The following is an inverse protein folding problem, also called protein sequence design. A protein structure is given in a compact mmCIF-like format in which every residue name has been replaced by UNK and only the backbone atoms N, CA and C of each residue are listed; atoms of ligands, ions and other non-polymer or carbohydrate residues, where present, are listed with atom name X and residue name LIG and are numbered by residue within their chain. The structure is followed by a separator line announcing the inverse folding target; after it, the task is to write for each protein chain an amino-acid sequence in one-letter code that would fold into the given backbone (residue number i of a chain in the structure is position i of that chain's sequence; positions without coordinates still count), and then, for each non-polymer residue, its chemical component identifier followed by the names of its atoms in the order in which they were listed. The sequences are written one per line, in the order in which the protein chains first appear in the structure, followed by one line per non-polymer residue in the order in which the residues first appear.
data_IF_068282701042
#
_entry.id   IF_068282701042
#
_cell.length_a   1.000
_cell.length_b   1.000
_cell.length_c   1.000
_cell.angle_alpha   90.00
_cell.angle_beta   90.00
_cell.angle_gamma   90.00
#
_symmetry.space_group_name_H-M   'P 1'
#
loop_
_entity.id
_entity.type
_entity.pdbx_description
1 polymer ?
#
# COMPACT_ATOMS: atom_id res chain seq x y z
N UNK A 1 -45.09 36.72 17.24
CA UNK A 1 -43.91 35.52 17.69
C UNK A 1 -42.90 35.63 16.65
N UNK A 2 -41.91 36.46 16.49
CA UNK A 2 -41.20 36.61 15.22
C UNK A 2 -39.95 37.53 15.59
N UNK A 3 -39.80 37.72 16.69
CA UNK A 3 -38.71 38.21 17.77
C UNK A 3 -37.35 37.74 18.52
N UNK A 4 -37.95 36.35 18.30
CA UNK A 4 -36.59 35.83 19.65
C UNK A 4 -35.80 34.88 19.02
N UNK A 5 -35.90 34.41 17.58
CA UNK A 5 -34.96 33.59 16.82
C UNK A 5 -33.79 34.78 16.43
N UNK A 6 -33.64 36.18 16.27
CA UNK A 6 -32.60 36.88 15.56
C UNK A 6 -31.58 37.41 17.18
N UNK A 7 -31.69 36.85 18.17
CA UNK A 7 -31.18 37.63 19.33
C UNK A 7 -30.11 36.77 20.08
N UNK A 8 -30.58 35.42 19.34
CA UNK A 8 -29.71 34.11 19.69
C UNK A 8 -28.63 33.88 18.97
N UNK A 9 -29.02 34.21 17.21
CA UNK A 9 -27.75 34.00 16.27
C UNK A 9 -26.48 35.05 16.45
N UNK A 10 -27.32 36.45 17.08
CA UNK A 10 -26.30 37.42 17.14
C UNK A 10 -25.48 37.24 18.67
N UNK A 11 -26.28 36.50 19.60
CA UNK A 11 -25.14 36.03 20.72
C UNK A 11 -24.29 34.65 20.49
N UNK A 12 -24.33 33.62 19.45
CA UNK A 12 -23.32 32.96 18.63
C UNK A 12 -22.29 33.84 18.07
N UNK A 13 -22.78 34.97 17.10
CA UNK A 13 -21.82 35.11 16.49
C UNK A 13 -20.87 36.23 17.10
N UNK A 14 -21.38 36.85 18.38
CA UNK A 14 -20.51 37.47 19.10
C UNK A 14 -19.00 36.77 20.18
N UNK A 15 -19.50 35.52 20.22
CA UNK A 15 -19.08 34.71 21.03
C UNK A 15 -17.44 33.83 20.54
N UNK A 16 -18.51 33.58 19.08
CA UNK A 16 -17.11 33.05 17.80
C UNK A 16 -16.62 34.15 17.33
N UNK A 17 -16.85 35.54 17.45
CA UNK A 17 -15.99 36.64 17.15
C UNK A 17 -14.64 36.95 18.45
N UNK A 18 -15.23 36.74 19.92
CA UNK A 18 -14.42 37.01 20.86
C UNK A 18 -13.70 35.77 20.87
N UNK A 19 -13.86 34.88 20.71
CA UNK A 19 -12.89 33.31 20.79
C UNK A 19 -12.00 33.27 19.98
N UNK A 20 -12.53 33.81 18.29
CA UNK A 20 -11.22 34.13 17.28
C UNK A 20 -10.28 35.02 17.45
N UNK A 21 -10.49 36.15 18.03
CA UNK A 21 -9.76 37.84 18.97
C UNK A 21 -9.38 37.51 19.88
N UNK A 22 -9.60 36.31 20.47
CA UNK A 22 -8.26 35.87 22.48
C UNK A 22 -7.40 34.99 21.55
N UNK A 23 -8.00 34.02 20.09
CA UNK A 23 -6.93 33.60 19.55
C UNK A 23 -5.65 34.26 19.06
N UNK A 24 -6.31 35.00 18.36
CA UNK A 24 -5.34 36.12 17.83
C UNK A 24 -4.25 36.66 18.45
N UNK A 25 -4.47 37.20 19.90
CA UNK A 25 -3.39 37.72 20.88
C UNK A 25 -2.68 37.03 21.30
N UNK A 26 -2.91 35.30 21.13
CA UNK A 26 -2.00 34.41 22.27
C UNK A 26 -0.97 33.83 20.99
N UNK A 27 -1.26 34.12 20.04
CA UNK A 27 0.04 33.35 18.71
C UNK A 27 1.19 34.61 18.54
N UNK A 28 2.11 34.59 19.58
CA UNK A 28 3.28 34.83 18.77
C UNK A 28 3.76 33.64 17.95
N UNK A 29 3.47 33.90 16.62
CA UNK A 29 3.87 33.03 15.24
C UNK A 29 5.94 32.38 15.93
N UNK A 30 5.57 31.31 16.45
CA UNK A 30 7.23 30.98 16.88
C UNK A 30 7.06 30.04 15.06
N UNK A 31 8.24 31.01 14.19
CA UNK A 31 7.86 30.46 13.09
C UNK A 31 9.37 29.65 13.44
N UNK A 32 8.62 27.87 13.19
CA UNK A 32 9.53 27.19 12.89
C UNK A 32 10.19 27.00 11.84
N UNK A 33 11.62 26.15 11.84
CA UNK A 33 12.11 25.92 10.97
C UNK A 33 11.52 25.09 10.02
N UNK A 34 11.43 24.78 8.63
CA UNK A 34 11.45 23.57 7.76
C UNK A 34 12.27 22.71 8.10
N UNK A 35 11.87 21.51 8.45
CA UNK A 35 12.81 20.94 8.94
C UNK A 35 13.36 19.59 7.81
N UNK A 36 14.26 18.69 7.60
CA UNK A 36 14.47 18.00 6.29
C UNK A 36 14.25 16.73 7.02
N UNK A 37 13.98 15.53 6.37
CA UNK A 37 13.75 14.22 6.31
C UNK A 37 15.56 13.79 6.96
N UNK A 38 15.53 13.03 8.41
CA UNK A 38 17.06 12.34 9.18
C UNK A 38 16.82 11.47 8.46
N UNK A 39 17.60 10.85 8.06
CA UNK A 39 17.46 9.43 8.04
C UNK A 39 18.79 8.89 8.88
N UNK A 40 19.07 7.93 9.89
CA UNK A 40 20.15 7.37 10.44
C UNK A 40 20.38 6.07 10.28
N UNK A 41 21.23 4.99 10.11
CA UNK A 41 21.50 3.57 9.60
C UNK A 41 22.19 2.94 11.02
N UNK A 42 21.64 2.27 11.99
CA UNK A 42 22.86 2.04 13.37
C UNK A 42 23.05 0.58 12.73
N UNK A 43 24.21 0.31 13.27
CA UNK A 43 25.23 -0.75 13.21
C UNK A 43 24.82 -1.97 13.27
N UNK A 44 23.87 -2.12 13.78
CA UNK A 44 22.98 -3.47 13.90
C UNK A 44 22.10 -3.41 12.31
N UNK A 45 22.14 -2.58 11.79
CA UNK A 45 21.44 -2.67 10.03
C UNK A 45 19.72 -1.54 10.13
N UNK A 46 19.50 -1.58 11.61
CA UNK A 46 18.10 -0.77 11.91
C UNK A 46 18.41 0.42 11.24
N UNK A 47 17.41 1.26 10.73
CA UNK A 47 17.21 2.40 9.62
C UNK A 47 16.15 3.37 10.47
N UNK A 48 16.32 4.19 11.27
CA UNK A 48 15.98 5.25 11.78
C UNK A 48 15.42 6.24 10.37
N UNK A 49 14.23 6.63 10.12
CA UNK A 49 13.74 7.77 9.58
C UNK A 49 12.54 8.61 10.25
N UNK A 50 13.13 10.01 10.58
CA UNK A 50 12.56 11.18 11.25
C UNK A 50 11.84 11.99 10.68
N UNK A 51 10.53 13.13 10.52
CA UNK A 51 9.97 14.29 10.25
C UNK A 51 9.64 15.24 11.39
N UNK A 52 10.07 15.90 11.87
CA UNK A 52 9.70 16.87 13.07
C UNK A 52 9.04 18.16 11.89
N UNK A 53 7.77 17.99 11.83
CA UNK A 53 6.45 18.86 10.91
C UNK A 53 6.02 20.00 12.54
N UNK A 54 6.56 19.59 13.72
CA UNK A 54 6.22 20.13 15.12
C UNK A 54 4.30 20.16 14.87
N UNK A 55 3.49 18.84 13.95
CA UNK A 55 2.25 18.63 13.92
C UNK A 55 2.00 18.31 15.60
N UNK A 56 0.73 18.66 16.14
CA UNK A 56 0.12 18.09 17.50
C UNK A 56 0.07 16.99 17.05
N UNK A 57 -0.50 16.04 16.17
CA UNK A 57 -0.56 15.01 16.06
C UNK A 57 1.14 14.26 15.32
N UNK A 58 0.99 12.92 16.00
CA UNK A 58 2.79 12.22 15.99
C UNK A 58 2.17 10.74 15.23
N UNK A 59 2.61 10.74 14.08
CA UNK A 59 2.66 9.42 13.75
C UNK A 59 3.68 8.39 13.66
N UNK A 60 4.17 6.99 14.26
CA UNK A 60 5.27 6.38 14.17
C UNK A 60 5.14 5.07 13.63
N UNK A 61 6.03 4.69 12.74
CA UNK A 61 5.59 3.13 12.08
C UNK A 61 6.68 2.41 12.20
N UNK A 62 6.41 1.11 12.57
CA UNK A 62 7.83 -0.11 12.15
C UNK A 62 7.53 -0.36 11.20
N UNK A 63 8.20 -0.47 10.07
CA UNK A 63 8.19 -0.95 8.64
C UNK A 63 9.30 -2.22 9.02
N UNK A 64 9.01 -3.79 8.66
CA UNK A 64 9.22 -4.94 8.79
C UNK A 64 9.42 -5.54 7.64
N UNK A 65 10.60 -6.23 6.72
CA UNK A 65 10.53 -7.07 5.53
C UNK A 65 10.31 -8.18 5.79
N UNK A 66 8.73 -8.41 6.37
CA UNK A 66 8.37 -9.89 6.32
C UNK A 66 7.20 -9.66 6.16
N UNK A 67 6.74 -9.64 4.56
CA UNK A 67 5.77 -9.62 4.13
C UNK A 67 5.14 -11.70 4.08
N UNK A 68 3.87 -11.74 3.18
CA UNK A 68 3.49 -13.63 2.95
C UNK A 68 4.44 -13.66 2.16
N UNK A 69 5.79 -13.25 1.38
CA UNK A 69 6.41 -13.69 0.39
C UNK A 69 7.76 -14.87 1.19
N UNK A 70 7.75 -14.25 1.99
CA UNK A 70 8.63 -14.98 2.92
C UNK A 70 8.31 -15.92 4.05
N UNK A 71 6.71 -16.66 3.43
CA UNK A 71 5.92 -17.75 4.13
C UNK A 71 6.46 -18.93 3.69
N UNK A 72 6.96 -20.17 4.06
CA UNK A 72 7.09 -21.18 3.23
C UNK A 72 5.96 -21.63 3.72
N UNK A 73 5.60 -23.31 2.87
CA UNK A 73 4.94 -24.00 2.72
C UNK A 73 3.99 -24.46 3.49
N UNK A 74 5.03 -25.13 4.60
CA UNK A 74 4.54 -25.40 6.24
C UNK A 74 3.60 -24.40 6.90
N UNK A 75 3.75 -22.96 6.66
CA UNK A 75 3.36 -21.86 7.50
C UNK A 75 2.58 -20.65 6.36
N UNK A 76 1.91 -21.21 5.55
CA UNK A 76 1.13 -20.09 4.84
C UNK A 76 -0.07 -19.72 5.24
N UNK A 77 -0.09 -18.16 5.70
CA UNK A 77 -1.14 -17.16 6.28
C UNK A 77 -0.62 -16.22 7.81
N UNK A 78 0.76 -17.05 7.90
CA UNK A 78 1.10 -16.82 9.03
C UNK A 78 0.91 -15.19 9.38
N UNK A 79 1.54 -14.71 8.65
CA UNK A 79 1.78 -12.85 8.31
C UNK A 79 0.04 -12.12 8.33
N UNK A 80 -0.94 -12.79 8.03
CA UNK A 80 -2.48 -13.01 8.06
C UNK A 80 -2.64 -13.00 9.46
N UNK A 81 -2.20 -14.14 10.09
CA UNK A 81 -2.71 -14.16 11.46
C UNK A 81 -1.97 -13.04 12.81
N UNK A 82 -0.44 -12.92 11.91
CA UNK A 82 0.24 -11.81 12.44
C UNK A 82 -0.39 -10.94 12.85
N UNK A 83 -1.40 -9.99 11.73
CA UNK A 83 -1.39 -8.96 10.86
C UNK A 83 -3.02 -8.84 12.03
N UNK A 84 -3.79 -9.94 12.21
CA UNK A 84 -4.78 -9.72 13.15
C UNK A 84 -4.36 -9.92 14.55
N UNK A 85 -3.27 -10.36 15.05
CA UNK A 85 -2.45 -10.62 16.38
C UNK A 85 -1.99 -9.42 16.91
N UNK A 86 -2.18 -8.35 16.40
CA UNK A 86 -1.60 -7.05 16.36
C UNK A 86 -2.02 -6.62 17.69
N UNK A 87 -3.18 -6.90 18.38
CA UNK A 87 -3.60 -6.42 20.23
C UNK A 87 -3.76 -7.52 20.56
N UNK A 88 -2.93 -8.90 20.78
CA UNK A 88 -2.73 -9.71 21.52
C UNK A 88 -1.97 -9.38 22.49
N UNK A 89 -1.97 -10.10 23.63
CA UNK A 89 -0.65 -10.04 25.09
C UNK A 89 0.46 -10.52 24.56
N UNK A 90 1.26 -9.52 25.05
CA UNK A 90 2.63 -9.10 24.86
C UNK A 90 2.87 -9.69 26.19
N UNK A 91 4.73 -9.86 26.13
CA UNK A 91 5.50 -9.89 27.27
C UNK A 91 5.27 -8.43 28.68
N UNK A 92 4.68 -7.64 27.86
CA UNK A 92 5.15 -6.03 29.03
C UNK A 92 4.16 -6.06 28.47
N UNK A 93 2.58 -6.38 28.77
CA UNK A 93 1.07 -5.64 28.62
C UNK A 93 0.03 -6.95 28.05
N UNK A 94 -1.00 -6.83 28.65
CA UNK A 94 -2.05 -8.10 28.47
C UNK A 94 -2.62 -7.00 26.84
N UNK A 95 -3.59 -7.70 26.18
CA UNK A 95 -4.17 -7.31 25.24
C UNK A 95 -5.67 -6.11 25.65
N UNK A 96 -6.01 -6.48 26.90
CA UNK A 96 -6.84 -5.59 27.86
C UNK A 96 -6.05 -3.88 28.04
N UNK A 97 -4.81 -4.33 28.62
CA UNK A 97 -3.75 -3.49 28.63
C UNK A 97 -3.70 -2.29 27.37
N UNK A 98 -2.94 -2.57 26.61
CA UNK A 98 -2.88 -2.55 25.26
C UNK A 98 -3.86 -1.46 24.91
N UNK A 99 -5.05 -2.49 24.43
CA UNK A 99 -5.92 -1.98 24.12
C UNK A 99 -6.73 -0.17 25.19
N UNK A 100 -6.53 -0.48 26.18
CA UNK A 100 -7.17 0.26 27.04
C UNK A 100 -6.31 1.80 27.04
N UNK A 101 -5.10 1.51 27.36
CA UNK A 101 -3.87 2.11 27.46
C UNK A 101 -3.39 2.77 25.71
N UNK A 102 -3.85 2.47 24.67
CA UNK A 102 -4.01 3.24 23.64
C UNK A 102 -5.09 3.91 23.42
N UNK A 103 -6.40 3.69 23.93
CA UNK A 103 -7.98 4.12 24.00
C UNK A 103 -7.91 5.36 24.40
N UNK A 104 -7.40 5.55 26.06
CA UNK A 104 -7.29 5.89 27.21
C UNK A 104 -6.77 7.41 26.64
N UNK A 105 -5.57 7.79 25.54
CA UNK A 105 -4.66 8.71 25.31
C UNK A 105 -5.14 9.40 23.68
N UNK A 106 -6.58 8.73 23.26
CA UNK A 106 -7.47 8.92 21.86
C UNK A 106 -5.99 8.14 20.73
N UNK A 107 -5.19 7.44 20.75
CA UNK A 107 -4.12 6.91 19.93
C UNK A 107 -5.11 5.52 19.40
N UNK A 108 -4.21 5.40 18.16
CA UNK A 108 -4.85 4.22 17.27
C UNK A 108 -3.61 3.28 17.21
N UNK A 109 -3.62 1.85 17.19
CA UNK A 109 -2.60 0.75 16.94
C UNK A 109 -3.19 0.09 15.83
N UNK A 110 -2.56 -0.09 14.59
CA UNK A 110 -2.88 -0.79 13.49
C UNK A 110 -1.99 -1.83 12.78
N UNK A 111 -1.73 -2.46 12.15
CA UNK A 111 -0.82 -3.24 11.47
C UNK A 111 -1.42 -3.34 10.09
N UNK A 112 -0.89 -3.03 9.11
CA UNK A 112 -1.14 -3.70 7.69
C UNK A 112 -0.40 -4.56 7.53
N UNK A 113 -0.32 -5.28 6.03
CA UNK A 113 0.70 -6.29 5.82
C UNK A 113 0.53 -6.31 4.23
N UNK A 114 1.58 -6.22 3.49
CA UNK A 114 2.05 -6.19 1.97
C UNK A 114 2.20 -7.71 1.18
N UNK A 115 2.78 -8.04 0.42
CA UNK A 115 3.34 -9.29 0.08
C UNK A 115 4.87 -9.24 0.60
N UNK A 116 5.63 -8.23 0.78
CA UNK A 116 6.59 -7.68 0.91
C UNK A 116 7.14 -7.35 2.51
N UNK A 117 6.33 -6.90 3.30
CA UNK A 117 6.20 -5.64 4.15
C UNK A 117 5.48 -5.84 5.03
N UNK A 118 5.71 -5.78 6.82
CA UNK A 118 4.69 -5.44 7.21
C UNK A 118 5.09 -4.00 8.21
N UNK A 119 3.71 -3.60 8.34
CA UNK A 119 3.66 -2.36 9.09
C UNK A 119 2.91 -1.88 10.21
N UNK A 120 3.81 -1.85 11.59
CA UNK A 120 3.07 -1.70 12.45
C UNK A 120 2.64 0.24 12.80
N UNK A 121 1.84 0.45 13.11
CA UNK A 121 1.87 2.11 13.05
C UNK A 121 0.62 2.44 13.90
N UNK A 122 1.27 3.47 14.81
CA UNK A 122 0.45 4.35 15.75
C UNK A 122 0.41 6.17 15.36
N UNK A 123 -0.85 6.30 15.89
CA UNK A 123 -1.68 7.39 15.55
C UNK A 123 -1.76 7.91 17.13
N UNK A 124 -1.10 9.57 17.94
CA UNK A 124 -1.26 9.92 18.87
C UNK A 124 -0.92 11.32 18.89
N UNK A 125 -1.63 11.92 20.14
CA UNK A 125 -0.85 12.74 20.44
C UNK A 125 0.11 13.41 20.77
N UNK A 126 1.43 14.48 20.44
CA UNK A 126 2.44 14.74 20.61
C UNK A 126 2.87 14.11 22.18
N UNK A 127 2.14 14.83 22.69
CA UNK A 127 2.15 14.35 24.37
C UNK A 127 2.08 13.28 24.85
N UNK A 128 1.85 12.12 24.20
CA UNK A 128 1.69 10.79 24.63
C UNK A 128 2.50 10.30 23.66
N UNK A 129 3.60 10.40 23.11
CA UNK A 129 4.04 9.40 21.99
C UNK A 129 4.89 8.48 22.95
N UNK A 130 5.17 8.38 24.29
CA UNK A 130 5.79 7.73 25.14
C UNK A 130 5.27 6.24 25.28
N UNK A 131 3.55 6.84 26.00
CA UNK A 131 2.53 5.88 26.42
C UNK A 131 2.75 4.84 25.01
N UNK A 132 2.31 5.31 24.03
CA UNK A 132 1.90 5.01 22.57
C UNK A 132 3.02 4.11 22.37
N UNK A 133 4.62 4.32 22.02
CA UNK A 133 5.27 3.75 21.71
C UNK A 133 5.84 2.72 22.39
N UNK A 134 5.72 2.98 24.08
CA UNK A 134 5.98 1.35 24.64
C UNK A 134 5.03 0.48 24.07
N UNK A 135 4.00 0.57 23.72
CA UNK A 135 2.52 -0.88 23.18
C UNK A 135 3.64 -0.87 21.80
N UNK A 136 3.87 -0.08 20.75
CA UNK A 136 4.33 -0.43 19.63
C UNK A 136 5.39 -1.29 19.57
N UNK A 137 6.23 -1.32 20.60
CA UNK A 137 7.77 -1.49 20.60
C UNK A 137 6.78 -3.18 21.45
N UNK A 138 6.23 -3.65 22.27
CA UNK A 138 6.02 -4.44 23.02
C UNK A 138 5.29 -5.51 21.93
N UNK A 139 4.63 -5.05 21.16
CA UNK A 139 3.99 -5.93 20.35
C UNK A 139 4.47 -6.05 18.80
N UNK A 140 5.67 -5.27 18.32
CA UNK A 140 6.43 -6.15 17.31
C UNK A 140 7.80 -6.58 18.00
N UNK A 141 8.10 -6.48 19.03
CA UNK A 141 9.46 -7.06 19.85
C UNK A 141 8.91 -8.43 20.69
N UNK A 142 7.99 -8.33 21.29
CA UNK A 142 7.99 -9.43 22.26
C UNK A 142 6.08 -10.04 22.39
N UNK A 143 5.76 -10.00 21.47
CA UNK A 143 4.10 -10.86 21.30
C UNK A 143 4.64 -12.23 22.31
N UNK A 144 3.58 -12.35 23.01
CA UNK A 144 2.95 -13.65 23.79
C UNK A 144 2.65 -15.23 23.00
N UNK A 145 2.07 -14.62 21.97
CA UNK A 145 0.98 -15.55 21.47
C UNK A 145 0.50 -16.56 22.28
N UNK A 146 -0.25 -16.21 22.96
CA UNK A 146 -0.82 -17.37 24.12
C UNK A 146 -2.04 -18.47 22.97
N UNK A 147 -1.65 -19.98 23.53
CA UNK A 147 -2.38 -20.69 22.00
C UNK A 147 -3.80 -20.29 22.04
N UNK A 148 -4.26 -19.89 23.62
CA UNK A 148 -5.86 -19.67 23.54
C UNK A 148 -6.48 -18.63 22.93
N UNK A 149 -5.45 -17.31 22.91
CA UNK A 149 -5.60 -16.34 22.24
C UNK A 149 -5.44 -16.66 20.23
N UNK A 150 -4.85 -17.32 20.07
CA UNK A 150 -4.21 -17.80 18.82
C UNK A 150 -5.28 -18.50 18.41
N UNK A 151 -5.95 -19.53 19.22
CA UNK A 151 -7.02 -20.48 18.36
C UNK A 151 -8.08 -19.64 18.22
N UNK A 152 -8.17 -18.34 18.75
CA UNK A 152 -9.70 -17.53 18.98
C UNK A 152 -9.57 -16.49 17.65
N UNK A 153 -8.23 -16.25 17.25
CA UNK A 153 -8.15 -15.70 16.27
C UNK A 153 -8.69 -16.60 14.85
N UNK A 154 -9.01 -17.74 14.38
CA UNK A 154 -9.84 -18.33 14.11
C UNK A 154 -11.04 -17.94 13.00
N UNK A 155 -11.58 -17.72 14.09
CA UNK A 155 -13.13 -17.33 14.23
C UNK A 155 -12.74 -15.53 12.89
N UNK A 156 -11.68 -15.02 13.11
CA UNK A 156 -11.40 -13.73 12.92
C UNK A 156 -10.78 -13.68 11.33
N UNK A 157 -9.81 -14.50 11.17
CA UNK A 157 -9.51 -15.00 10.29
C UNK A 157 -10.47 -15.53 8.85
N UNK A 158 -11.57 -16.62 9.57
CA UNK A 158 -12.91 -16.62 8.51
C UNK A 158 -13.30 -15.44 8.05
N UNK A 159 -13.91 -14.25 9.63
CA UNK A 159 -14.61 -13.68 8.78
C UNK A 159 -13.62 -12.44 7.78
N UNK A 160 -12.69 -12.49 7.93
CA UNK A 160 -11.69 -11.25 7.12
C UNK A 160 -11.49 -12.13 5.83
N UNK A 161 -11.41 -13.32 5.76
CA UNK A 161 -11.59 -13.78 4.07
C UNK A 161 -12.81 -13.73 3.49
N UNK A 162 -13.73 -13.78 4.32
CA UNK A 162 -14.99 -13.49 3.69
C UNK A 162 -15.60 -12.26 3.10
N UNK A 163 -15.10 -11.20 4.12
CA UNK A 163 -15.34 -9.84 3.55
C UNK A 163 -13.98 -9.69 2.49
N UNK A 164 -13.26 -10.55 1.95
CA UNK A 164 -12.52 -10.26 1.53
C UNK A 164 -13.00 -11.10 0.14
N UNK A 165 -13.61 -11.67 -0.05
CA UNK A 165 -14.13 -13.00 -1.10
C UNK A 165 -15.62 -11.24 -1.69
N UNK A 166 -16.04 -10.99 -0.91
CA UNK A 166 -16.89 -10.48 -1.35
C UNK A 166 -16.44 -9.13 -2.31
N UNK A 167 -14.98 -9.10 -2.51
CA UNK A 167 -14.49 -8.02 -3.11
C UNK A 167 -14.08 -8.74 -4.97
N UNK A 168 -14.63 -8.61 -5.98
CA UNK A 168 -14.47 -9.35 -6.57
C UNK A 168 -13.31 -8.92 -7.42
N UNK A 169 -12.45 -7.38 -7.19
CA UNK A 169 -11.35 -6.67 -7.46
C UNK A 169 -10.29 -7.40 -6.59
N UNK A 170 -10.58 -7.32 -5.32
CA UNK A 170 -9.44 -8.85 -4.20
C UNK A 170 -9.06 -9.83 -5.34
N UNK A 171 -10.19 -10.42 -5.20
CA UNK A 171 -10.12 -11.71 -5.45
C UNK A 171 -9.39 -12.23 -6.87
N UNK A 172 -9.53 -11.43 -7.90
CA UNK A 172 -8.66 -11.15 -8.96
C UNK A 172 -7.07 -10.44 -8.96
N UNK A 173 -7.08 -9.86 -8.25
CA UNK A 173 -5.58 -9.31 -7.90
C UNK A 173 -4.81 -10.28 -7.01
N UNK A 174 -5.58 -11.26 -6.22
CA UNK A 174 -4.99 -12.55 -5.61
C UNK A 174 -5.03 -13.46 -6.30
N UNK A 175 -5.82 -13.94 -7.41
CA UNK A 175 -5.57 -14.84 -8.54
C UNK A 175 -4.43 -14.59 -9.71
N UNK A 176 -4.78 -13.30 -9.57
CA UNK A 176 -3.85 -13.02 -10.67
C UNK A 176 -1.59 -12.80 -10.53
N UNK A 177 -1.67 -12.83 -8.89
CA UNK A 177 -0.24 -13.01 -8.39
C UNK A 177 -0.18 -14.29 -8.45
N UNK A 178 -0.89 -15.24 -8.01
CA UNK A 178 -0.71 -17.29 -7.59
C UNK A 178 -0.44 -17.02 -9.78
N UNK A 179 -1.26 -16.79 -10.14
CA UNK A 179 -1.09 -16.97 -11.83
C UNK A 179 0.02 -16.56 -12.37
N UNK A 180 0.61 -15.61 -11.66
CA UNK A 180 1.51 -14.44 -12.47
C UNK A 180 3.18 -15.12 -11.69
N UNK A 181 3.44 -15.71 -11.01
CA UNK A 181 4.20 -16.13 -10.45
C UNK A 181 4.56 -17.71 -10.02
N UNK A 182 5.88 -18.26 -9.95
CA UNK A 182 6.14 -19.60 -9.33
C UNK A 182 5.91 -19.67 -8.11
N UNK A 183 6.57 -18.48 -6.89
CA UNK A 183 7.23 -18.56 -5.85
C UNK A 183 7.18 -17.82 -5.39
N UNK A 184 7.16 -17.50 -3.88
CA UNK A 184 7.39 -15.96 -2.87
C UNK A 184 6.13 -14.92 -3.46
N UNK A 185 5.89 -14.09 -4.54
CA UNK A 185 4.95 -13.15 -4.83
C UNK A 185 3.69 -14.05 -5.19
N UNK A 186 3.56 -15.50 -5.71
CA UNK A 186 2.73 -16.19 -5.41
C UNK A 186 1.98 -16.06 -3.94
N UNK A 187 2.82 -16.37 -3.10
CA UNK A 187 1.53 -16.46 -2.07
C UNK A 187 0.10 -15.20 -1.49
N UNK A 188 -0.64 -15.82 -1.15
CA UNK A 188 -1.76 -14.85 -0.82
C UNK A 188 -1.48 -14.16 0.58
N UNK A 189 -2.25 -12.88 0.24
CA UNK A 189 -2.38 -12.04 1.71
C UNK A 189 -3.16 -12.70 2.51
N UNK A 190 -4.13 -13.39 2.45
CA UNK A 190 -5.08 -14.33 3.05
C UNK A 190 -4.35 -15.39 3.23
N UNK A 191 -4.73 -16.31 4.74
CA UNK A 191 -4.28 -17.17 5.14
C UNK A 191 -5.51 -18.38 4.18
N UNK A 192 -4.59 -19.04 3.55
CA UNK A 192 -5.46 -20.62 2.39
C UNK A 192 -6.42 -21.18 3.38
N UNK A 193 -7.30 -22.04 2.87
CA UNK A 193 -8.87 -22.39 3.28
C UNK A 193 -7.94 -23.85 4.54
N UNK A 194 -6.98 -24.36 3.68
CA UNK A 194 -6.31 -25.52 4.63
C UNK A 194 -5.08 -25.50 5.52
N UNK A 195 -5.28 -24.25 5.53
CA UNK A 195 -4.29 -23.51 6.42
C UNK A 195 -5.06 -23.07 7.55
N UNK A 196 -6.49 -22.20 7.38
CA UNK A 196 -6.96 -22.04 8.90
C UNK A 196 -7.17 -23.09 10.16
N UNK A 197 -6.53 -22.12 10.94
CA UNK A 197 -6.63 -23.66 12.21
C UNK A 197 -5.54 -24.08 12.27
N UNK A 198 -4.66 -24.58 11.70
CA UNK A 198 -3.36 -24.88 11.39
C UNK A 198 -2.15 -24.03 11.57
N UNK A 199 -2.19 -23.26 11.70
CA UNK A 199 -1.05 -22.20 12.00
C UNK A 199 -1.19 -22.06 13.40
N UNK A 200 -0.73 -21.83 14.48
CA UNK A 200 -0.21 -21.95 15.68
C UNK A 200 1.07 -20.92 16.44
N UNK A 201 0.68 -21.14 17.81
CA UNK A 201 1.73 -20.03 18.06
C UNK A 201 3.27 -20.34 17.86
N UNK A 202 3.84 -21.25 17.50
CA UNK A 202 5.22 -22.03 17.12
C UNK A 202 5.44 -21.15 15.77
N UNK A 203 4.31 -21.66 15.06
CA UNK A 203 4.99 -21.22 13.56
C UNK A 203 4.86 -19.46 13.36
N UNK A 204 3.95 -18.93 14.40
CA UNK A 204 4.24 -17.29 14.51
C UNK A 204 5.14 -17.05 15.06
N UNK A 205 5.97 -17.87 16.65
CA UNK A 205 7.07 -16.95 16.94
C UNK A 205 8.25 -17.51 15.90
N UNK A 206 7.89 -18.65 15.24
CA UNK A 206 9.47 -18.95 14.47
C UNK A 206 9.20 -18.32 13.22
N UNK A 207 8.07 -17.22 12.86
CA UNK A 207 8.09 -16.48 11.63
C UNK A 207 8.67 -14.76 11.71
N UNK A 208 8.15 -14.58 13.14
CA UNK A 208 8.83 -13.25 13.59
C UNK A 208 10.95 -13.58 14.22
N UNK A 209 10.78 -14.91 15.01
CA UNK A 209 12.52 -15.29 14.58
C UNK A 209 13.28 -14.99 13.72
N UNK A 210 12.66 -15.42 12.78
CA UNK A 210 13.54 -15.78 11.18
C UNK A 210 13.31 -14.35 10.29
N UNK A 211 12.37 -13.51 10.44
CA UNK A 211 12.32 -12.39 9.68
C UNK A 211 12.01 -11.12 10.62
N UNK A 212 11.97 -10.79 11.81
CA UNK A 212 11.90 -9.62 12.82
C UNK A 212 13.09 -9.34 13.18
N UNK A 213 14.21 -8.96 12.08
CA UNK A 213 16.24 -8.83 12.65
C UNK A 213 15.88 -6.87 12.06
N UNK A 214 16.88 -6.74 13.27
CA UNK A 214 17.09 -5.19 12.99
C UNK A 214 17.21 -4.48 11.78
N UNK A 215 18.45 -5.63 10.59
CA UNK A 215 18.70 -5.43 9.29
C UNK A 215 17.44 -5.49 8.36
N UNK A 216 16.19 -5.74 8.51
CA UNK A 216 15.24 -6.01 7.88
C UNK A 216 13.96 -4.66 8.48
N UNK A 217 14.40 -4.21 9.63
CA UNK A 217 12.96 -3.11 10.45
C UNK A 217 13.89 -1.64 9.81
N UNK A 218 12.97 -0.53 9.64
CA UNK A 218 13.29 0.77 9.60
C UNK A 218 11.81 0.95 10.74
N UNK A 219 12.53 1.81 11.58
CA UNK A 219 11.55 2.93 12.56
C UNK A 219 11.23 4.10 12.13
N UNK A 220 10.54 4.36 11.71
CA UNK A 220 9.87 6.23 10.97
C UNK A 220 8.92 6.39 11.95
N UNK A 221 9.37 8.28 12.19
CA UNK A 221 8.37 8.72 13.06
C UNK A 221 7.97 10.29 12.23
N UNK A 222 6.39 10.92 12.57
CA UNK A 222 6.59 12.13 12.25
C UNK A 222 6.00 12.54 12.97
N UNK A 223 6.27 13.58 13.38
CA UNK A 223 5.97 14.55 14.73
C UNK A 223 6.94 14.39 15.59
N UNK A 224 8.18 13.43 15.68
CA UNK A 224 8.49 13.30 16.70
C UNK A 224 10.14 13.50 16.55
N UNK A 225 11.02 13.80 17.42
CA UNK A 225 12.54 14.03 17.42
C UNK A 225 13.54 12.63 17.12
N UNK A 226 14.43 13.29 16.33
CA UNK A 226 14.92 12.02 15.98
C UNK A 226 15.96 11.32 16.68
N UNK A 227 16.55 11.73 17.89
CA UNK A 227 17.24 11.38 18.62
C UNK A 227 16.23 10.28 19.73
N UNK A 228 15.35 10.83 20.16
CA UNK A 228 14.17 9.91 20.57
C UNK A 228 13.81 8.55 20.32
N UNK A 229 13.92 8.64 18.67
CA UNK A 229 13.55 7.43 18.02
C UNK A 229 14.83 7.08 17.82
N UNK A 230 16.07 7.63 18.05
CA UNK A 230 17.34 7.05 17.74
C UNK A 230 17.68 6.12 18.94
N UNK A 231 17.27 6.61 20.18
CA UNK A 231 17.39 6.18 21.38
C UNK A 231 16.68 4.97 22.16
N UNK A 232 15.24 4.85 21.06
CA UNK A 232 14.55 3.66 21.07
C UNK A 232 14.75 2.47 19.83
N UNK A 233 15.31 3.04 19.04
CA UNK A 233 15.79 2.08 18.14
C UNK A 233 17.08 0.99 18.99
N UNK A 234 18.15 1.98 19.39
CA UNK A 234 19.31 1.81 20.34
C UNK A 234 18.97 0.69 21.12
N UNK A 235 17.64 0.88 21.80
CA UNK A 235 17.32 -0.06 23.40
C UNK A 235 16.35 -1.06 22.77
N UNK A 236 15.67 -1.21 21.98
CA UNK A 236 14.31 -2.15 21.92
C UNK A 236 14.21 -2.61 20.69
N UNK A 237 14.59 -2.06 19.89
CA UNK A 237 14.46 -2.64 18.72
C UNK A 237 16.05 -3.17 17.82
N UNK A 238 17.09 -2.84 18.03
CA UNK A 238 18.33 -3.65 18.12
C UNK A 238 18.13 -5.59 19.35
N UNK A 239 17.21 -6.29 19.01
CA UNK A 239 16.95 -7.29 19.66
C UNK A 239 17.50 -8.18 19.39
N UNK A 240 17.29 -8.55 17.71
CA UNK A 240 17.82 -9.47 16.76
C UNK A 240 18.42 -9.13 16.05
N UNK A 241 20.05 -9.30 16.02
CA UNK A 241 20.81 -8.80 14.89
C UNK A 241 20.79 -10.01 13.94
N UNK A 242 21.49 -9.75 12.62
CA UNK A 242 21.57 -10.42 11.61
C UNK A 242 21.01 -10.50 10.63
N UNK A 243 20.73 -10.72 9.11
CA UNK A 243 20.30 -10.57 7.78
C UNK A 243 18.76 -11.10 7.62
N UNK A 244 18.40 -12.26 8.99
CA UNK A 244 17.37 -12.87 8.69
C UNK A 244 17.50 -14.02 7.73
N UNK A 245 16.33 -14.62 7.64
CA UNK A 245 16.20 -15.22 6.19
C UNK A 245 15.94 -14.60 5.13
N UNK A 246 17.17 -14.84 4.25
CA UNK A 246 17.36 -14.50 2.72
C UNK A 246 16.01 -15.17 1.89
N UNK A 247 15.45 -13.93 1.24
CA UNK A 247 14.19 -14.23 0.46
C UNK A 247 14.72 -14.92 -0.58
N UNK A 248 13.95 -15.54 -1.39
CA UNK A 248 13.85 -15.91 -2.50
C UNK A 248 13.44 -15.38 -3.75
N UNK A 249 14.72 -15.12 -4.93
CA UNK A 249 14.07 -14.32 -6.15
C UNK A 249 12.66 -14.85 -6.23
N UNK A 250 12.01 -13.76 -6.60
CA UNK A 250 10.64 -14.26 -7.42
C UNK A 250 10.58 -14.57 -8.99
N UNK A 251 9.96 -15.43 -9.44
CA UNK A 251 10.03 -16.11 -10.92
C UNK A 251 8.90 -16.09 -11.33
N UNK A 252 8.91 -14.93 -12.15
CA UNK A 252 7.78 -14.58 -13.02
C UNK A 252 7.84 -15.73 -14.26
N UNK A 253 6.28 -16.19 -14.27
CA UNK A 253 5.90 -17.78 -14.96
C UNK A 253 5.18 -17.49 -16.25
N UNK A 254 3.79 -16.53 -15.96
CA UNK A 254 3.13 -15.87 -16.73
C UNK A 254 1.97 -17.39 -17.06
N UNK A 255 0.32 -17.27 -16.40
CA UNK A 255 -0.44 -18.33 -16.44
C UNK A 255 -1.91 -17.66 -16.14
N UNK A 256 -2.94 -18.53 -16.19
CA UNK A 256 -3.98 -18.15 -16.02
C UNK A 256 -5.26 -18.40 -14.58
N UNK A 257 -5.75 -17.82 -14.07
CA UNK A 257 -6.77 -18.12 -13.45
C UNK A 257 -7.93 -17.29 -13.75
N UNK A 258 -9.26 -18.58 -13.76
CA UNK A 258 -10.23 -18.27 -14.23
C UNK A 258 -11.28 -18.37 -12.61
N UNK A 259 -12.41 -17.59 -12.25
CA UNK A 259 -13.40 -17.77 -11.26
C UNK A 259 -14.79 -17.32 -12.05
N UNK A 260 -15.14 -18.99 -12.42
CA UNK A 260 -16.73 -18.53 -12.99
C UNK A 260 -17.81 -18.53 -12.03
N UNK A 261 -18.41 -17.55 -11.75
CA UNK A 261 -19.67 -16.99 -11.21
C UNK A 261 -20.62 -16.63 -11.78
N UNK A 262 -21.96 -16.31 -11.44
CA UNK A 262 -23.42 -15.90 -11.75
C UNK A 262 -23.47 -14.57 -11.80
N UNK A 263 -21.86 -13.41 -11.76
CA UNK A 263 -21.91 -11.87 -11.81
C UNK A 263 -22.30 -11.49 -13.65
N UNK A 264 -23.04 -10.77 -13.56
CA UNK A 264 -23.65 -9.92 -14.77
C UNK A 264 -22.26 -9.47 -14.94
N UNK A 265 -21.09 -8.72 -14.38
CA UNK A 265 -20.08 -8.52 -14.55
C UNK A 265 -18.84 -9.13 -14.30
N UNK A 266 -18.03 -8.99 -15.45
CA UNK A 266 -16.61 -9.62 -15.41
C UNK A 266 -15.43 -8.95 -15.43
N UNK A 267 -14.95 -9.12 -14.01
CA UNK A 267 -13.42 -8.22 -13.96
C UNK A 267 -12.31 -9.16 -14.21
N UNK A 268 -11.57 -8.70 -14.91
CA UNK A 268 -10.31 -9.13 -15.41
C UNK A 268 -9.08 -7.87 -15.34
N UNK A 269 -8.04 -8.54 -15.14
CA UNK A 269 -6.42 -8.30 -15.20
C UNK A 269 -5.37 -8.92 -16.00
N UNK A 270 -4.96 -8.28 -17.01
CA UNK A 270 -3.65 -8.95 -18.22
C UNK A 270 -2.58 -8.35 -17.71
N UNK A 271 -1.64 -9.14 -17.16
CA UNK A 271 -0.17 -8.36 -17.08
C UNK A 271 1.03 -8.90 -17.28
N UNK A 272 2.06 -8.42 -17.87
CA UNK A 272 2.99 -9.04 -17.74
C UNK A 272 4.06 -8.48 -16.62
N UNK A 273 5.35 -9.13 -16.48
CA UNK A 273 6.23 -8.67 -15.50
C UNK A 273 6.18 -7.13 -15.97
N UNK A 274 6.34 -6.22 -14.87
CA UNK A 274 7.21 -5.27 -14.81
C UNK A 274 8.40 -4.72 -14.51
N UNK A 275 8.92 -3.70 -13.95
CA UNK A 275 9.83 -3.32 -12.98
C UNK A 275 10.05 -3.58 -11.93
N UNK A 276 11.28 -4.09 -11.23
CA UNK A 276 11.60 -4.52 -9.73
C UNK A 276 12.03 -2.84 -9.73
N UNK A 277 11.77 -2.58 -7.74
CA UNK A 277 12.20 -0.88 -7.51
C UNK A 277 13.46 -1.08 -7.76
N UNK A 278 13.73 0.28 -7.77
CA UNK A 278 15.23 0.71 -8.04
C UNK A 278 16.04 0.40 -9.20
N UNK A 279 15.24 0.35 -10.49
CA UNK A 279 15.59 0.10 -11.52
C UNK A 279 14.91 1.48 -12.25
N UNK A 280 16.18 2.05 -13.44
CA UNK A 280 15.99 3.17 -13.86
C UNK A 280 13.91 3.09 -14.55
N UNK A 281 14.08 1.73 -15.07
CA UNK A 281 12.58 1.49 -15.32
C UNK A 281 11.37 1.78 -14.77
N UNK A 282 11.26 1.90 -13.26
CA UNK A 282 10.05 2.03 -12.55
C UNK A 282 9.33 3.19 -13.22
N UNK A 283 10.27 4.60 -13.41
CA UNK A 283 9.35 5.55 -13.78
C UNK A 283 8.49 5.63 -15.07
N UNK A 284 9.66 4.90 -16.14
CA UNK A 284 8.98 4.92 -17.00
C UNK A 284 7.52 4.09 -17.13
N UNK A 285 7.60 2.87 -16.22
CA UNK A 285 5.93 2.36 -16.06
C UNK A 285 4.96 3.20 -15.56
N UNK A 286 5.56 3.92 -14.00
CA UNK A 286 4.73 4.71 -13.88
C UNK A 286 4.08 5.84 -14.64
N UNK A 287 4.83 6.37 -15.39
CA UNK A 287 4.28 7.53 -16.24
C UNK A 287 3.37 6.52 -17.65
N UNK A 288 3.73 5.29 -18.01
CA UNK A 288 3.15 4.62 -19.07
C UNK A 288 1.78 4.33 -18.30
N UNK A 289 1.39 4.27 -16.78
CA UNK A 289 0.19 3.76 -16.41
C UNK A 289 -0.49 5.42 -16.03
N UNK A 290 0.08 6.63 -16.75
CA UNK A 290 -0.69 7.63 -16.49
C UNK A 290 -0.82 7.86 -17.96
N UNK A 291 -0.23 7.93 -18.59
CA UNK A 291 -0.53 7.67 -20.18
C UNK A 291 -1.83 6.86 -20.57
N UNK A 292 -2.11 5.76 -20.03
CA UNK A 292 -2.85 4.63 -20.71
C UNK A 292 -3.98 4.88 -19.75
N UNK A 293 -3.91 5.77 -18.17
CA UNK A 293 -4.91 6.42 -17.59
C UNK A 293 -4.89 5.25 -16.30
N UNK A 294 -4.96 5.98 -14.95
CA UNK A 294 -5.40 5.27 -13.45
C UNK A 294 -6.53 5.19 -12.94
N UNK A 295 -7.57 5.69 -14.07
CA UNK A 295 -9.28 5.48 -13.74
C UNK A 295 -9.53 6.94 -14.19
N UNK A 296 -11.09 6.98 -13.47
CA UNK A 296 -11.63 8.34 -14.11
C UNK A 296 -11.61 9.47 -12.99
N UNK A 297 -10.63 10.68 -13.65
CA UNK A 297 -10.63 11.76 -12.74
C UNK A 297 -11.93 12.25 -12.64
N UNK A 298 -12.46 12.39 -13.83
CA UNK A 298 -13.87 13.32 -13.02
C UNK A 298 -15.35 12.24 -13.18
N UNK A 299 -16.00 12.63 -11.88
CA UNK A 299 -17.02 11.54 -11.81
C UNK A 299 -18.40 11.59 -13.25
N UNK A 300 -18.28 12.38 -13.77
CA UNK A 300 -19.15 12.29 -15.28
C UNK A 300 -18.42 13.52 -16.25
N UNK A 301 -18.23 12.38 -17.49
CA UNK A 301 -17.65 13.24 -18.32
C UNK A 301 -17.54 12.46 -19.82
N UNK A 302 -17.85 12.59 -20.58
CA UNK A 302 -17.45 12.29 -22.08
C UNK A 302 -16.55 12.70 -22.40
N UNK A 303 -15.60 13.27 -22.13
CA UNK A 303 -14.48 13.34 -23.02
C UNK A 303 -13.33 12.94 -21.46
N UNK A 304 -12.94 11.80 -21.53
CA UNK A 304 -11.77 11.42 -20.67
C UNK A 304 -10.24 11.31 -21.59
N UNK A 305 -9.67 11.79 -20.52
CA UNK A 305 -8.40 12.21 -21.94
C UNK A 305 -7.34 10.26 -21.47
N UNK A 306 -7.73 9.77 -20.72
CA UNK A 306 -7.43 8.08 -20.95
C UNK A 306 -7.62 7.58 -22.04
N UNK A 307 -6.49 6.59 -22.38
CA UNK A 307 -6.07 6.39 -23.77
C UNK A 307 -6.71 4.67 -23.84
N UNK A 308 -7.23 4.36 -22.17
CA UNK A 308 -7.76 3.10 -22.00
C UNK A 308 -9.26 3.02 -22.55
N UNK A 309 -10.04 4.04 -21.79
CA UNK A 309 -11.24 4.91 -21.80
C UNK A 309 -11.42 5.19 -23.25
N UNK A 310 -10.53 6.19 -23.93
CA UNK A 310 -10.84 6.28 -25.59
C UNK A 310 -11.12 5.31 -26.51
N UNK A 311 -10.05 4.25 -26.06
CA UNK A 311 -9.92 3.22 -26.93
C UNK A 311 -10.97 2.17 -26.85
N UNK A 312 -11.32 1.57 -25.25
CA UNK A 312 -12.75 0.76 -25.54
C UNK A 312 -14.07 1.33 -25.68
N UNK A 313 -14.64 2.82 -25.35
CA UNK A 313 -15.64 3.32 -25.68
C UNK A 313 -15.85 3.49 -27.42
N UNK A 314 -14.67 2.70 -28.15
CA UNK A 314 -14.73 2.39 -29.19
C UNK A 314 -15.56 1.44 -29.63
N UNK A 315 -15.09 0.35 -28.90
CA UNK A 315 -15.29 -1.25 -29.31
C UNK A 315 -16.62 -1.56 -28.31
N UNK A 316 -17.15 -1.07 -27.63
CA UNK A 316 -18.65 -0.81 -26.76
C UNK A 316 -19.24 0.14 -26.67
N UNK A 317 -20.17 -0.18 -26.73
CA UNK A 317 -21.24 0.98 -25.75
C UNK A 317 -22.15 0.65 -24.80
N UNK A 318 -21.63 -0.73 -24.42
CA UNK A 318 -21.82 -0.98 -22.70
C UNK A 318 -21.15 -0.58 -21.63
N UNK A 319 -21.41 -0.10 -20.56
CA UNK A 319 -20.63 0.06 -18.99
C UNK A 319 -19.76 -0.85 -18.94
N UNK A 320 -18.81 0.05 -18.75
CA UNK A 320 -17.56 -0.53 -18.90
C UNK A 320 -16.39 0.49 -17.96
N UNK A 321 -15.53 -0.06 -17.56
CA UNK A 321 -14.75 0.71 -17.05
C UNK A 321 -12.63 -0.04 -17.02
N UNK A 322 -11.65 0.80 -17.13
CA UNK A 322 -10.83 0.33 -17.47
C UNK A 322 -9.55 1.11 -17.26
N UNK A 323 -8.82 0.17 -16.30
CA UNK A 323 -7.26 1.31 -15.61
C UNK A 323 -5.98 0.77 -15.51
N UNK A 324 -4.96 1.17 -15.97
CA UNK A 324 -3.78 0.36 -16.12
C UNK A 324 -3.26 -0.04 -14.75
N UNK A 325 -2.40 -0.98 -14.27
CA UNK A 325 -2.03 -1.63 -13.12
C UNK A 325 -0.83 -1.42 -13.16
N UNK A 326 -0.20 -1.18 -12.11
CA UNK A 326 1.61 -0.97 -11.79
C UNK A 326 1.70 -1.44 -10.62
N UNK A 327 2.12 -2.55 -10.40
CA UNK A 327 2.64 -2.94 -8.80
C UNK A 327 4.19 -3.23 -8.76
N UNK A 328 5.06 -2.83 -8.17
CA UNK A 328 6.88 -3.07 -8.04
C UNK A 328 6.84 -3.78 -7.15
N UNK A 329 7.87 -4.29 -6.95
CA UNK A 329 8.53 -5.42 -5.91
C UNK A 329 9.79 -5.30 -6.05
N UNK A 330 10.33 -5.66 -4.82
CA UNK A 330 11.89 -5.48 -4.49
C UNK A 330 13.05 -5.89 -6.14
N UNK A 331 12.41 -7.41 -6.47
CA UNK A 331 13.07 -7.76 -7.26
C UNK A 331 12.34 -8.21 -8.63
N UNK A 332 11.12 -7.69 -8.82
CA UNK A 332 9.90 -8.09 -9.89
C UNK A 332 9.10 -6.92 -10.06
N UNK A 333 8.02 -6.87 -11.06
CA UNK A 333 6.73 -6.37 -10.52
C UNK A 333 6.05 -6.79 -12.05
N UNK A 334 4.58 -6.37 -11.59
CA UNK A 334 3.17 -6.69 -12.69
C UNK A 334 3.09 -5.23 -13.57
N UNK A 335 2.64 -5.45 -14.53
CA UNK A 335 1.96 -3.68 -15.49
C UNK A 335 1.30 -4.42 -16.40
N UNK A 336 0.29 -3.79 -16.05
CA UNK A 336 -0.82 -4.66 -17.23
C UNK A 336 -2.38 -3.16 -17.33
N UNK A 337 -3.62 -4.05 -17.49
CA UNK A 337 -4.71 -3.40 -17.30
C UNK A 337 -5.65 -4.25 -16.71
N UNK A 338 -6.72 -3.20 -15.96
CA UNK A 338 -7.43 -4.01 -15.11
C UNK A 338 -8.67 -3.61 -16.06
N UNK A 339 -9.64 -4.27 -16.07
CA UNK A 339 -10.92 -4.28 -16.74
C UNK A 339 -11.97 -4.90 -16.32
N UNK A 340 -13.21 -3.99 -16.02
CA UNK A 340 -14.41 -3.84 -15.44
C UNK A 340 -15.51 -4.05 -16.95
N UNK A 341 -16.73 -5.25 -16.82
CA UNK A 341 -17.42 -5.08 -18.26
C UNK A 341 -18.34 -5.62 -18.00
N UNK A 342 -19.82 -5.38 -18.63
CA UNK A 342 -20.88 -6.47 -18.90
C UNK A 342 -20.02 -8.15 -19.70
N UNK A 343 -20.81 -8.95 -18.76
CA UNK A 343 -20.33 -10.10 -19.69
C UNK A 343 -20.51 -10.33 -21.20
N UNK A 344 -20.92 -9.88 -21.59
CA UNK A 344 -21.45 -9.90 -22.92
C UNK A 344 -20.14 -9.10 -24.23
N UNK A 345 -19.88 -7.76 -23.52
CA UNK A 345 -18.97 -7.62 -23.68
C UNK A 345 -17.50 -7.66 -23.34
N UNK A 346 -17.14 -8.46 -22.62
CA UNK A 346 -15.80 -8.62 -21.85
C UNK A 346 -14.69 -8.46 -22.84
N UNK A 347 -14.42 -9.59 -24.13
CA UNK A 347 -13.57 -10.20 -25.18
C UNK A 347 -13.49 -9.36 -25.50
N UNK A 348 -14.23 -8.02 -26.57
CA UNK A 348 -14.19 -7.07 -26.85
C UNK A 348 -13.52 -5.56 -26.18
N UNK A 349 -13.89 -5.76 -24.82
CA UNK A 349 -13.22 -4.57 -23.92
C UNK A 349 -11.57 -4.88 -23.68
N UNK A 350 -11.19 -6.05 -23.21
CA UNK A 350 -9.96 -6.63 -22.86
C UNK A 350 -9.22 -6.84 -24.21
N UNK A 351 -9.70 -7.07 -25.51
CA UNK A 351 -8.70 -6.69 -26.52
C UNK A 351 -8.97 -5.29 -27.11
N UNK A 352 -9.62 -4.34 -27.20
CA UNK A 352 -9.57 -3.18 -26.90
C UNK A 352 -8.55 -2.20 -26.29
N UNK A 353 -9.00 -2.67 -24.91
CA UNK A 353 -7.78 -2.48 -23.57
C UNK A 353 -6.20 -2.87 -24.16
N UNK A 354 -5.63 -3.90 -24.67
CA UNK A 354 -4.62 -4.54 -24.71
C UNK A 354 -4.40 -3.43 -26.02
N UNK A 355 -5.06 -3.12 -26.87
CA UNK A 355 -4.64 -2.46 -28.32
C UNK A 355 -4.85 -1.13 -28.45
N UNK A 356 -4.83 -0.74 -26.84
CA UNK A 356 -4.34 0.99 -26.70
C UNK A 356 -2.54 0.86 -25.94
N UNK A 357 -2.98 -0.30 -25.39
CA UNK A 357 -0.99 -0.55 -24.73
C UNK A 357 -0.18 -0.53 -25.92
N UNK A 358 -0.64 -1.61 -26.94
CA UNK A 358 0.09 -1.98 -28.35
C UNK A 358 0.32 -0.57 -29.27
N UNK A 359 -0.43 0.43 -29.20
CA UNK A 359 -0.84 1.77 -29.34
C UNK A 359 0.74 2.69 -29.10
N UNK A 360 0.36 2.62 -28.01
CA UNK A 360 1.15 3.84 -27.19
C UNK A 360 3.01 2.68 -27.44
N UNK A 361 2.80 1.49 -27.48
CA UNK A 361 4.59 1.07 -27.89
C UNK A 361 4.92 1.10 -28.84
N UNK A 362 4.04 2.02 -29.99
CA UNK A 362 4.30 2.14 -31.36
C UNK A 362 4.76 3.93 -31.28
N UNK A 363 4.63 4.21 -30.21
CA UNK A 363 4.87 6.11 -30.07
C UNK A 363 3.67 6.90 -29.22
N UNK A 364 4.35 7.54 -28.64
CA UNK A 364 3.72 8.36 -27.54
C UNK A 364 3.46 10.07 -27.92
N UNK A 365 2.29 10.67 -27.76
CA UNK A 365 2.12 12.02 -28.17
C UNK A 365 3.04 12.79 -27.02
N UNK A 366 3.77 14.28 -27.38
CA UNK A 366 4.42 14.60 -26.36
C UNK A 366 3.53 15.70 -25.18
N UNK A 367 2.12 15.94 -26.08
CA UNK A 367 0.85 16.10 -24.92
C UNK A 367 0.44 15.17 -23.93
N UNK A 368 0.13 13.70 -24.44
CA UNK A 368 0.17 13.05 -23.29
C UNK A 368 1.13 12.89 -22.30
N UNK A 369 2.57 12.74 -22.86
CA UNK A 369 3.05 12.59 -22.14
C UNK A 369 3.79 14.05 -20.65
N UNK A 370 3.46 15.04 -21.38
CA UNK A 370 3.60 15.94 -20.42
C UNK A 370 2.24 15.77 -19.80
N UNK A 371 0.98 15.62 -19.77
CA UNK A 371 -0.14 15.46 -19.35
C UNK A 371 0.20 14.42 -18.12
N UNK A 372 0.84 13.09 -18.63
CA UNK A 372 1.28 12.29 -17.65
C UNK A 372 1.64 12.36 -16.26
N UNK A 373 3.23 13.07 -17.19
CA UNK A 373 4.21 13.89 -16.24
C UNK A 373 3.08 14.76 -14.58
N UNK A 374 2.55 15.23 -15.30
CA UNK A 374 1.94 16.32 -14.26
C UNK A 374 0.97 15.49 -13.73
N UNK A 375 0.15 14.45 -13.99
CA UNK A 375 -0.62 14.07 -13.05
C UNK A 375 -0.17 13.15 -11.65
N UNK A 376 1.38 12.36 -12.41
CA UNK A 376 1.93 11.29 -11.66
C UNK A 376 2.63 12.46 -10.60
N UNK A 377 3.43 13.68 -10.81
CA UNK A 377 3.79 14.50 -9.65
C UNK A 377 2.39 14.65 -9.34
N UNK A 378 1.49 15.54 -9.49
CA UNK A 378 0.35 16.07 -8.52
C UNK A 378 0.38 14.89 -7.66
N UNK A 379 -0.20 13.42 -8.52
CA UNK A 379 -0.82 12.08 -7.03
C UNK A 379 0.34 11.94 -5.98
N UNK A 380 1.87 12.30 -6.43
CA UNK A 380 2.23 11.64 -5.79
C UNK A 380 2.91 12.46 -4.89
N UNK A 381 2.57 14.36 -4.87
CA UNK A 381 2.86 15.14 -4.04
C UNK A 381 1.51 15.51 -3.10
N UNK A 382 0.73 14.95 -3.91
CA UNK A 382 -0.82 15.17 -2.70
C UNK A 382 -0.59 13.70 -2.39
N UNK A 383 -0.86 12.65 -2.32
CA UNK A 383 -0.06 11.64 -1.54
C UNK A 383 0.88 11.59 -0.56
N UNK A 384 1.86 12.46 -0.26
CA UNK A 384 2.73 13.18 0.61
C UNK A 384 1.83 14.43 1.76
N UNK A 385 1.11 15.00 1.34
CA UNK A 385 0.10 15.76 2.27
C UNK A 385 -0.67 14.89 3.65
N UNK A 386 -0.86 13.50 3.20
CA UNK A 386 -1.56 13.05 3.93
C UNK A 386 -0.53 11.79 4.99
N UNK A 387 -0.12 12.30 6.17
CA UNK A 387 0.78 11.82 7.37
C UNK A 387 0.76 10.23 7.34
N UNK A 388 -0.04 9.55 6.83
CA UNK A 388 0.01 8.40 6.33
C UNK A 388 0.69 7.66 4.81
N UNK A 389 0.69 8.82 4.11
CA UNK A 389 1.27 8.40 2.70
C UNK A 389 2.51 8.95 3.01
N UNK A 390 2.88 10.10 3.79
CA UNK A 390 4.19 10.50 4.39
C UNK A 390 4.85 9.54 4.35
N UNK A 391 4.30 9.03 5.96
CA UNK A 391 5.04 8.00 6.42
C UNK A 391 5.59 6.51 5.66
N UNK A 392 4.44 6.20 4.82
CA UNK A 392 4.49 4.94 3.76
C UNK A 392 5.63 5.31 3.08
N UNK A 393 5.74 6.50 2.56
CA UNK A 393 6.76 7.09 1.31
C UNK A 393 8.21 6.92 2.34
N UNK A 394 8.11 7.11 3.39
CA UNK A 394 10.10 7.35 4.69
C UNK A 394 10.30 6.02 4.80
N UNK A 395 9.10 5.32 5.17
CA UNK A 395 9.38 3.76 5.54
C UNK A 395 9.58 3.02 4.31
N UNK A 396 9.22 3.02 3.73
CA UNK A 396 9.08 2.27 2.06
C UNK A 396 11.02 2.63 1.83
N UNK A 397 11.07 3.81 1.21
CA UNK A 397 12.29 4.10 1.18
C UNK A 397 13.34 4.02 2.25
N UNK A 398 13.56 4.13 3.87
CA UNK A 398 14.20 4.05 4.74
C UNK A 398 13.98 2.29 4.24
N UNK A 399 13.70 1.32 4.67
CA UNK A 399 13.54 -0.04 4.40
C UNK A 399 14.13 -0.55 3.15
N UNK A 400 13.86 0.22 1.63
CA UNK A 400 14.42 -0.72 0.50
C UNK A 400 15.93 0.05 0.50
N UNK A 401 16.36 1.14 0.50
CA UNK A 401 17.50 1.92 0.26
C UNK A 401 18.36 2.35 1.49
N UNK A 402 17.63 2.20 2.29
CA UNK A 402 18.39 3.05 3.88
C UNK A 402 18.60 4.50 3.34
N UNK A 403 17.87 4.92 2.70
CA UNK A 403 17.87 6.51 2.81
C UNK A 403 16.47 7.21 2.29
N UNK A 404 15.88 8.40 2.31
CA UNK A 404 14.97 8.90 1.32
C UNK A 404 15.35 10.04 0.29
N UNK A 405 14.94 10.17 -0.60
CA UNK A 405 14.58 10.95 -1.94
C UNK A 405 13.76 12.01 -1.41
N UNK A 406 14.27 13.08 -1.61
CA UNK A 406 13.16 14.66 -0.92
C UNK A 406 12.12 14.23 -2.46
N UNK A 407 10.88 14.76 -2.12
CA UNK A 407 9.99 15.51 -3.43
C UNK A 407 10.33 15.87 -4.31
N UNK A 408 11.26 16.98 -4.72
CA UNK A 408 11.67 17.31 -5.55
C UNK A 408 12.66 16.18 -6.31
N UNK A 409 13.16 15.13 -5.86
CA UNK A 409 14.01 14.61 -6.18
C UNK A 409 13.49 13.67 -7.15
N UNK A 410 12.04 13.05 -6.51
CA UNK A 410 11.55 12.58 -7.24
C UNK A 410 11.00 12.92 -8.28
N UNK A 411 10.41 14.25 -8.44
CA UNK A 411 9.63 15.08 -9.32
C UNK A 411 10.92 14.93 -10.67
N UNK A 412 11.99 15.52 -10.75
CA UNK A 412 13.40 15.80 -11.59
C UNK A 412 13.12 14.33 -12.23
N UNK A 413 13.42 13.42 -11.48
CA UNK A 413 12.80 11.95 -11.92
C UNK A 413 11.54 11.25 -12.65
N UNK A 414 10.44 12.14 -12.44
CA UNK A 414 9.49 12.18 -13.21
C UNK A 414 9.59 12.92 -14.74
N UNK A 415 10.31 13.67 -14.64
CA UNK A 415 10.34 14.94 -15.32
C UNK A 415 11.61 14.34 -16.79
N UNK A 416 12.34 13.35 -16.09
CA UNK A 416 13.47 12.67 -17.07
C UNK A 416 13.65 11.99 -17.82
N UNK A 417 11.91 11.20 -17.78
CA UNK A 417 11.34 9.68 -18.50
C UNK A 417 11.25 10.64 -19.78
N UNK A 418 11.81 9.84 -20.43
CA UNK A 418 11.29 10.27 -22.47
C UNK A 418 10.49 9.68 -22.71
N UNK A 419 9.87 10.05 -23.87
CA UNK A 419 8.56 9.10 -25.03
C UNK A 419 9.47 7.72 -25.00
N UNK A 420 10.52 7.92 -25.77
CA UNK A 420 11.46 6.39 -26.08
C UNK A 420 11.14 5.54 -24.55
N UNK A 421 11.23 5.40 -23.62
CA UNK A 421 11.73 5.19 -22.13
C UNK A 421 10.09 4.90 -22.15
N UNK A 422 9.16 5.42 -22.44
CA UNK A 422 7.71 4.96 -21.89
C UNK A 422 7.49 3.65 -23.38
N UNK A 423 7.48 4.22 -24.45
CA UNK A 423 7.02 3.25 -25.36
C UNK A 423 8.49 2.06 -24.94
N UNK A 424 9.56 1.71 -25.21
CA UNK A 424 9.97 0.88 -24.34
C UNK A 424 9.59 -0.19 -23.15
N UNK A 425 9.03 0.26 -22.06
CA UNK A 425 8.47 -0.11 -21.43
C UNK A 425 7.13 -0.31 -21.85
N UNK A 426 6.19 0.28 -22.74
CA UNK A 426 4.87 -0.97 -23.36
C UNK A 426 5.16 -1.73 -24.09
N UNK A 427 6.77 -2.01 -24.95
CA UNK A 427 6.99 -2.79 -25.67
C UNK A 427 7.30 -4.13 -25.00
N UNK A 428 7.99 -3.87 -23.79
CA UNK A 428 8.37 -4.72 -22.65
C UNK A 428 6.83 -5.70 -22.24
N UNK A 429 5.86 -4.80 -21.66
CA UNK A 429 4.46 -5.20 -21.88
C UNK A 429 3.54 -6.20 -23.00
N UNK A 430 4.15 -5.71 -24.39
CA UNK A 430 3.68 -6.05 -25.56
C UNK A 430 4.17 -7.30 -25.67
N UNK A 431 5.81 -7.69 -25.96
CA UNK A 431 6.60 -8.87 -26.02
C UNK A 431 6.55 -9.97 -24.53
N UNK A 432 6.10 -9.35 -23.51
CA UNK A 432 6.21 -10.67 -22.51
C UNK A 432 5.33 -10.98 -22.64
N UNK A 433 5.99 -12.54 -21.59
CA UNK A 433 4.36 -13.23 -21.45
C UNK A 433 3.63 -12.79 -20.71
N UNK A 434 2.21 -13.26 -20.95
CA UNK A 434 1.14 -12.65 -20.18
C UNK A 434 0.58 -13.56 -18.96
N UNK A 435 0.15 -13.01 -18.01
CA UNK A 435 -1.12 -13.55 -16.96
C UNK A 435 -1.89 -13.07 -17.07
N UNK A 436 -3.24 -14.06 -16.84
CA UNK A 436 -4.27 -13.36 -16.22
C UNK A 436 -5.45 -14.08 -15.35
N UNK A 437 -6.19 -12.73 -14.80
CA UNK A 437 -7.00 -13.67 -13.98
C UNK A 437 -8.27 -12.99 -14.18
N UNK A 438 -9.25 -13.80 -14.35
CA UNK A 438 -10.60 -13.03 -14.43
C UNK A 438 -11.46 -13.55 -13.48
N UNK A 439 -12.44 -13.27 -13.23
CA UNK A 439 -13.92 -13.52 -12.31
C UNK A 439 -15.21 -12.95 -12.58
N UNK A 440 -16.29 -13.93 -12.64
CA UNK A 440 -17.37 -13.55 -13.59
C UNK A 440 -18.04 -14.55 -14.14
N UNK A 441 -18.93 -13.98 -15.08
CA UNK A 441 -19.27 -15.06 -16.45
C UNK A 441 -18.60 -15.02 -17.27
N UNK A 442 -17.66 -15.70 -17.75
CA UNK A 442 -16.43 -15.57 -18.64
C UNK A 442 -16.95 -16.55 -19.76
N UNK A 443 -18.32 -16.75 -20.42
CA UNK A 443 -18.50 -17.43 -21.27
C UNK A 443 -17.49 -17.11 -22.31
N UNK A 444 -17.68 -15.39 -22.67
CA UNK A 444 -17.27 -14.10 -23.50
C UNK A 444 -15.78 -13.81 -23.76
N UNK A 445 -14.98 -14.52 -22.16
CA UNK A 445 -13.61 -13.38 -21.65
C UNK A 445 -12.59 -14.59 -22.63
N UNK A 446 -11.75 -13.48 -23.33
CA UNK A 446 -11.11 -14.30 -24.31
C UNK A 446 -10.02 -15.41 -23.17
N UNK A 447 -9.30 -16.63 -23.85
CA UNK A 447 -8.00 -17.09 -23.08
C UNK A 447 -6.54 -16.04 -22.97
N UNK A 448 -5.69 -16.31 -21.92
CA UNK A 448 -4.45 -15.45 -22.25
C UNK A 448 -3.90 -15.94 -23.46
N UNK A 449 -3.67 -16.77 -24.31
CA UNK A 449 -3.38 -17.11 -25.31
C UNK A 449 -3.82 -16.75 -26.73
N UNK A 450 -5.18 -15.81 -26.52
CA UNK A 450 -6.10 -15.39 -27.32
C UNK A 450 -5.48 -14.03 -27.61
N UNK A 451 -4.99 -13.54 -26.73
CA UNK A 451 -4.78 -12.07 -26.64
C UNK A 451 -3.63 -11.44 -27.22
#
# INVERSE_FOLDING_TARGET
MKGIRGISQLSTRLYSAQAARKLDVAAEHVKFQPQDVQVTKLPSGLVIASLDNYSPASRIGVFVKAGCRYESPDNQGVTHLLRLAANLTTKGASAFRICRGVEAVGGSLGVTSSRENMIYSVDCLRDHIDTVMEYLINVTTAPEFRPWEVSDLTSRVKMDRALAAQSPQMGVIEGLHGAAYKNTLSNSLYCPDYMVGHVDADHMHNFIQNNFTSARMALVGLGVDHDVLKQVGEQFLNIRSGMGTAGTKAQYRGGEVRVQNGSSLVHSAVVSEGAAVGTDEVMAFSVLQHVLGVGPHIKRGSNSTSKLIQGVAKATADPFDASAFNVNYSDSGLFGVYTISQSAAAGDVIKAAIGQVKAVASGVSEADLTRAKTQLKAEYLMSLESSEGLLDAMGSQALTRGAYHSPEVIAQMIDSVSATDVANAANKFVSGKKSMASSGNLVKTPFVDEI
#
